data_IF_053125739225
#
_entry.id   IF_053125739225
#
_cell.length_a   1.000
_cell.length_b   1.000
_cell.length_c   1.000
_cell.angle_alpha   90.00
_cell.angle_beta   90.00
_cell.angle_gamma   90.00
#
_symmetry.space_group_name_H-M   'P 1'
#
loop_
_entity.id
_entity.type
_entity.pdbx_description
1 polymer ?
#
# COMPACT_ATOMS: atom_id res chain seq x y z
N UNK A 1 -50.74 60.57 1.13
CA UNK A 1 -50.46 59.09 0.22
C UNK A 1 -49.27 58.71 0.16
N UNK A 2 -47.92 59.45 -1.03
CA UNK A 2 -46.87 58.99 -1.39
C UNK A 2 -45.68 58.80 -0.13
N UNK A 3 -46.09 59.64 1.24
CA UNK A 3 -45.29 59.32 2.02
C UNK A 3 -45.31 58.32 2.87
N UNK A 4 -46.81 57.57 3.33
CA UNK A 4 -46.76 56.70 3.82
C UNK A 4 -46.14 55.46 3.26
N UNK A 5 -46.74 55.33 1.78
CA UNK A 5 -45.88 54.49 1.00
C UNK A 5 -44.27 54.52 1.01
N UNK A 6 -43.32 55.55 1.18
CA UNK A 6 -42.30 55.85 1.45
C UNK A 6 -41.66 54.92 2.54
N UNK A 7 -42.65 55.22 4.28
CA UNK A 7 -42.46 54.55 5.01
C UNK A 7 -42.47 53.34 5.73
N UNK A 8 -43.53 52.69 4.57
CA UNK A 8 -43.80 51.20 4.81
C UNK A 8 -42.88 50.69 3.76
N UNK A 9 -41.83 51.27 2.76
CA UNK A 9 -41.49 50.36 1.79
C UNK A 9 -39.96 50.61 2.96
N UNK A 10 -39.51 51.70 3.52
CA UNK A 10 -38.09 51.47 4.56
C UNK A 10 -37.90 50.46 5.42
N UNK A 11 -39.83 50.39 6.18
CA UNK A 11 -39.62 49.52 7.42
C UNK A 11 -39.56 47.87 6.76
N UNK A 12 -40.44 47.94 5.78
CA UNK A 12 -40.26 46.44 5.00
C UNK A 12 -38.69 46.04 4.54
N UNK A 13 -38.18 46.82 4.18
CA UNK A 13 -36.26 46.61 3.89
C UNK A 13 -35.12 46.56 5.66
N UNK A 14 -35.78 47.41 6.46
CA UNK A 14 -35.30 46.86 7.45
C UNK A 14 -35.60 45.99 8.06
N UNK A 15 -36.86 45.30 8.22
CA UNK A 15 -37.18 43.97 8.65
C UNK A 15 -36.66 42.92 8.12
N UNK A 16 -35.70 43.11 6.66
CA UNK A 16 -35.27 42.05 5.74
C UNK A 16 -34.32 41.79 6.36
N UNK A 17 -33.88 42.92 6.40
CA UNK A 17 -32.23 43.63 6.55
C UNK A 17 -32.14 42.77 7.83
N UNK A 18 -33.11 43.01 9.02
CA UNK A 18 -32.69 41.81 9.78
C UNK A 18 -33.11 40.85 10.55
N UNK A 19 -33.89 40.46 9.54
CA UNK A 19 -34.21 39.00 9.25
C UNK A 19 -32.51 38.19 8.54
N UNK A 20 -32.21 38.88 7.57
CA UNK A 20 -31.25 38.02 7.11
C UNK A 20 -29.77 38.32 8.16
N UNK A 21 -29.68 39.15 8.88
CA UNK A 21 -29.04 39.58 9.98
C UNK A 21 -29.14 38.49 10.84
N UNK A 22 -30.29 38.28 11.20
CA UNK A 22 -30.50 37.19 12.08
C UNK A 22 -29.70 35.62 11.59
N UNK A 23 -30.66 35.24 10.14
CA UNK A 23 -29.99 34.27 9.78
C UNK A 23 -28.65 34.11 9.36
N UNK A 24 -28.09 35.13 9.18
CA UNK A 24 -26.48 35.31 8.86
C UNK A 24 -25.74 34.98 10.04
N UNK A 25 -26.02 35.29 11.35
CA UNK A 25 -25.76 35.02 12.69
C UNK A 25 -25.90 33.83 12.89
N UNK A 26 -27.57 32.97 13.03
CA UNK A 26 -27.67 31.82 13.18
C UNK A 26 -26.60 31.17 12.66
N UNK A 27 -26.66 31.26 11.04
CA UNK A 27 -25.92 30.52 10.21
C UNK A 27 -24.36 30.28 10.79
N UNK A 28 -23.67 31.48 11.25
CA UNK A 28 -22.22 31.43 11.94
C UNK A 28 -22.23 31.40 13.09
N UNK A 29 -22.79 31.23 14.04
CA UNK A 29 -23.32 30.14 15.49
C UNK A 29 -23.96 29.12 14.68
N UNK A 30 -24.44 28.87 14.28
CA UNK A 30 -25.27 27.22 14.35
C UNK A 30 -24.62 26.34 13.33
N UNK A 31 -23.26 26.84 12.79
CA UNK A 31 -22.72 25.84 11.71
C UNK A 31 -21.42 25.08 13.01
N UNK A 32 -20.75 26.18 13.33
CA UNK A 32 -19.70 25.58 14.13
C UNK A 32 -20.71 24.97 15.29
N UNK A 33 -21.42 24.79 15.95
CA UNK A 33 -22.50 24.06 17.00
C UNK A 33 -22.36 23.03 16.28
N UNK A 34 -23.02 22.89 15.14
CA UNK A 34 -23.24 21.55 14.64
C UNK A 34 -22.08 20.93 13.88
N UNK A 35 -21.06 21.51 14.04
CA UNK A 35 -19.81 20.92 13.77
C UNK A 35 -18.92 20.07 14.64
N UNK A 36 -19.42 20.04 15.76
CA UNK A 36 -19.34 18.68 16.78
C UNK A 36 -20.55 17.39 16.24
N UNK A 37 -20.76 17.20 14.72
CA UNK A 37 -20.65 16.44 14.90
C UNK A 37 -19.25 15.42 14.99
N UNK A 38 -19.70 14.73 16.41
CA UNK A 38 -18.52 14.07 16.94
C UNK A 38 -18.03 13.47 16.33
N UNK A 39 -16.71 13.49 15.66
CA UNK A 39 -16.17 12.24 14.97
C UNK A 39 -16.28 10.84 15.43
N UNK A 40 -17.00 10.21 14.56
CA UNK A 40 -17.27 9.28 14.73
C UNK A 40 -15.78 8.25 14.85
N UNK A 41 -15.48 8.22 15.95
CA UNK A 41 -14.09 7.78 16.30
C UNK A 41 -14.46 6.48 15.42
N UNK A 42 -13.17 6.27 14.73
CA UNK A 42 -13.63 5.40 13.26
C UNK A 42 -12.58 3.96 14.37
N UNK A 43 -14.08 3.43 15.20
CA UNK A 43 -13.70 2.17 15.84
C UNK A 43 -13.94 1.15 15.09
N UNK A 44 -13.18 1.18 14.32
CA UNK A 44 -12.77 -0.17 13.37
C UNK A 44 -11.04 -0.22 12.96
N UNK A 45 -10.24 1.12 14.11
CA UNK A 45 -8.89 0.96 14.10
C UNK A 45 -8.42 0.87 15.54
N UNK A 46 -7.34 -0.16 16.14
CA UNK A 46 -6.88 -0.21 16.86
C UNK A 46 -5.75 -0.10 17.15
N UNK A 47 -5.00 0.49 18.09
CA UNK A 47 -3.68 1.05 18.31
C UNK A 47 -3.00 0.32 19.35
N UNK A 48 -1.84 -0.40 19.20
CA UNK A 48 -1.00 -0.83 20.49
C UNK A 48 0.58 -0.10 19.99
N UNK A 49 0.35 0.06 21.34
CA UNK A 49 2.25 1.50 21.49
C UNK A 49 3.13 0.28 22.44
N UNK A 50 2.47 -0.66 23.09
CA UNK A 50 3.10 -1.68 23.89
C UNK A 50 2.50 -2.87 24.29
N UNK A 51 3.51 -3.75 23.92
CA UNK A 51 3.32 -5.21 24.34
C UNK A 51 4.50 -5.96 24.46
N UNK A 52 4.84 -7.23 25.11
CA UNK A 52 5.44 -8.06 25.61
C UNK A 52 5.31 -9.33 24.37
N UNK A 53 6.88 -8.99 23.82
CA UNK A 53 6.85 -10.26 22.47
C UNK A 53 6.01 -11.67 22.34
N UNK A 54 5.40 -11.71 21.07
CA UNK A 54 4.53 -13.09 21.33
C UNK A 54 3.51 -13.02 21.99
N UNK A 55 3.10 -11.76 22.40
CA UNK A 55 1.20 -10.58 23.32
C UNK A 55 0.47 -10.09 22.39
N UNK A 56 0.93 -9.91 21.30
CA UNK A 56 0.17 -8.99 20.65
C UNK A 56 -1.58 -9.28 20.17
N UNK A 57 -1.10 -10.55 20.26
CA UNK A 57 -3.28 -10.89 20.35
C UNK A 57 -3.51 -10.36 20.96
N UNK A 58 -3.19 -10.74 22.89
CA UNK A 58 -3.78 -10.01 23.75
C UNK A 58 -3.55 -8.32 24.26
N UNK A 59 -2.48 -8.08 23.69
CA UNK A 59 -2.35 -6.30 23.44
C UNK A 59 -3.73 -5.74 22.57
N UNK A 60 -4.00 -6.40 21.08
CA UNK A 60 -5.23 -5.78 20.20
C UNK A 60 -6.59 -6.14 21.08
N UNK A 61 -6.79 -7.16 21.78
CA UNK A 61 -8.12 -7.89 22.52
C UNK A 61 -8.20 -6.90 23.23
N UNK A 62 -7.27 -6.22 24.18
CA UNK A 62 -7.44 -5.13 25.06
C UNK A 62 -7.79 -3.84 24.96
N UNK A 63 -7.33 -3.32 23.33
CA UNK A 63 -7.06 -2.22 22.53
C UNK A 63 -8.38 -2.09 21.80
N UNK A 64 -9.05 -3.29 21.20
CA UNK A 64 -10.10 -3.04 20.74
C UNK A 64 -11.44 -2.82 21.59
N UNK A 65 -10.93 -2.39 22.60
CA UNK A 65 -12.56 -1.94 23.90
C UNK A 65 -13.57 -2.67 23.62
N UNK A 66 -13.71 -3.85 23.31
CA UNK A 66 -15.13 -4.56 22.86
C UNK A 66 -15.57 -4.66 21.89
N UNK A 67 -15.06 -3.51 20.75
CA UNK A 67 -15.05 -4.28 19.08
C UNK A 67 -14.92 -5.57 18.68
N UNK A 68 -16.06 -5.51 17.88
CA UNK A 68 -15.81 -7.31 17.35
C UNK A 68 -15.08 -6.61 16.23
N UNK A 69 -14.03 -7.87 16.37
CA UNK A 69 -13.10 -8.25 15.35
C UNK A 69 -13.15 -8.28 13.87
N UNK A 70 -14.52 -8.66 13.23
CA UNK A 70 -14.45 -8.56 11.91
C UNK A 70 -15.53 -6.89 11.49
N UNK A 71 -15.40 -6.37 12.37
CA UNK A 71 -15.15 -4.29 12.14
C UNK A 71 -13.83 -3.96 11.99
N UNK A 72 -12.92 -4.51 12.84
CA UNK A 72 -11.64 -4.27 12.42
C UNK A 72 -11.11 -3.80 11.29
N UNK A 73 -10.72 -2.29 10.39
CA UNK A 73 -9.98 -2.36 9.61
C UNK A 73 -8.85 -2.08 9.06
N UNK A 74 -7.93 -1.41 10.41
CA UNK A 74 -6.57 -0.78 10.78
C UNK A 74 -6.17 -1.60 11.96
N UNK A 75 -4.49 -1.80 11.89
CA UNK A 75 -4.51 -1.95 12.68
C UNK A 75 -2.81 -1.42 12.72
N UNK A 76 -2.89 -0.84 14.29
CA UNK A 76 -1.44 0.42 13.93
C UNK A 76 -0.67 -0.42 15.04
N UNK A 77 0.71 -0.98 15.39
CA UNK A 77 1.57 -1.33 16.08
C UNK A 77 2.50 -0.65 16.12
N UNK A 78 3.28 -0.20 17.38
CA UNK A 78 4.63 0.50 18.05
C UNK A 78 4.90 -0.19 18.85
N UNK A 79 6.22 0.00 19.03
CA UNK A 79 6.89 -0.58 20.17
C UNK A 79 6.85 -1.73 19.84
N UNK A 80 7.74 -2.85 20.59
CA UNK A 80 7.58 -4.44 20.67
C UNK A 80 8.50 -4.93 19.65
N UNK A 81 9.04 -5.96 19.95
CA UNK A 81 9.44 -7.11 18.72
C UNK A 81 8.31 -7.90 18.45
N UNK A 82 8.07 -7.73 16.85
CA UNK A 82 7.13 -9.31 17.00
C UNK A 82 7.82 -10.44 16.78
N UNK A 83 7.31 -11.67 16.53
CA UNK A 83 7.78 -12.97 16.18
C UNK A 83 6.77 -13.66 15.45
N UNK A 84 6.80 -14.72 15.32
CA UNK A 84 5.69 -15.56 14.43
C UNK A 84 4.62 -15.61 14.71
N UNK A 85 4.42 -16.13 16.13
CA UNK A 85 2.89 -15.63 16.87
C UNK A 85 2.17 -14.15 16.78
N UNK A 86 3.15 -13.58 16.89
CA UNK A 86 2.11 -12.31 16.66
C UNK A 86 2.07 -11.93 15.10
N UNK A 87 3.06 -12.64 13.88
CA UNK A 87 1.96 -12.76 12.83
C UNK A 87 1.23 -13.67 12.68
N UNK A 88 0.69 -14.35 13.06
CA UNK A 88 -0.32 -15.76 13.21
C UNK A 88 -1.19 -14.43 14.13
N UNK A 89 -1.23 -13.91 14.98
CA UNK A 89 -1.90 -13.01 15.39
C UNK A 89 -2.83 -11.89 14.57
N UNK A 90 -2.39 -11.30 13.82
CA UNK A 90 -2.60 -10.74 12.88
C UNK A 90 -4.07 -11.41 12.07
N UNK A 91 -3.51 -12.13 11.20
CA UNK A 91 -4.02 -13.15 10.57
C UNK A 91 -5.81 -13.39 11.22
N UNK A 92 -5.97 -13.44 12.73
CA UNK A 92 -6.94 -13.53 13.44
C UNK A 92 -8.36 -12.45 12.62
N UNK A 93 -7.69 -11.27 12.39
CA UNK A 93 -8.62 -10.17 12.22
C UNK A 93 -8.60 -9.97 10.58
N UNK A 94 -9.98 -10.88 9.82
CA UNK A 94 -9.86 -10.98 8.62
C UNK A 94 -10.02 -9.91 8.05
N UNK A 95 -10.50 -8.80 8.23
CA UNK A 95 -11.25 -7.94 7.67
C UNK A 95 -10.52 -6.66 7.29
N UNK A 96 -9.20 -6.52 7.53
CA UNK A 96 -7.77 -5.48 8.05
C UNK A 96 -7.27 -4.93 6.71
N UNK A 97 -7.82 -4.17 5.95
CA UNK A 97 -7.14 -3.39 5.54
C UNK A 97 -6.01 -2.51 5.22
N UNK A 98 -5.38 -1.95 6.57
CA UNK A 98 -4.42 -1.84 6.66
C UNK A 98 -4.22 -2.12 8.41
N UNK A 99 -2.44 -2.50 7.99
CA UNK A 99 -1.56 -3.20 8.70
C UNK A 99 -0.49 -2.07 8.75
N UNK A 100 0.33 -0.93 9.88
CA UNK A 100 1.11 -0.26 10.25
C UNK A 100 1.90 -1.02 11.33
N UNK A 101 3.07 -1.75 10.81
CA UNK A 101 4.19 -1.98 11.27
C UNK A 101 5.29 -1.51 11.75
N UNK A 102 5.61 -0.49 11.11
CA UNK A 102 6.60 0.75 10.85
C UNK A 102 7.49 1.36 12.30
N UNK A 103 6.61 1.15 13.59
CA UNK A 103 6.93 1.81 14.64
C UNK A 103 7.19 0.49 15.67
N UNK A 104 7.65 -0.69 14.99
CA UNK A 104 7.97 -2.05 15.93
C UNK A 104 9.45 -2.58 15.18
N UNK A 105 9.83 -3.57 15.53
CA UNK A 105 10.78 -4.26 15.35
C UNK A 105 10.10 -6.05 15.32
N UNK A 106 10.88 -6.50 14.37
CA UNK A 106 10.77 -8.03 14.11
C UNK A 106 12.11 -8.88 14.92
N UNK A 107 11.45 -10.02 15.05
CA UNK A 107 12.53 -11.10 15.73
C UNK A 107 13.48 -11.49 14.55
N UNK A 108 14.69 -11.32 14.50
CA UNK A 108 16.05 -11.65 13.97
C UNK A 108 15.97 -10.95 12.58
N UNK A 109 14.96 -10.05 12.64
CA UNK A 109 14.52 -9.24 11.02
C UNK A 109 13.99 -9.94 10.45
N UNK A 110 13.04 -10.64 10.59
CA UNK A 110 12.40 -11.69 9.83
C UNK A 110 11.23 -11.45 9.68
N UNK A 111 10.57 -11.16 8.19
CA UNK A 111 8.74 -11.81 8.80
C UNK A 111 8.88 -13.56 7.84
N UNK A 112 7.86 -13.85 8.80
CA UNK A 112 8.26 -15.49 8.66
C UNK A 112 7.66 -15.83 7.54
N UNK A 113 7.50 -17.16 7.31
CA UNK A 113 6.81 -17.96 5.93
C UNK A 113 5.34 -17.87 6.19
N UNK A 114 4.83 -17.46 5.13
CA UNK A 114 3.24 -17.01 5.31
C UNK A 114 2.62 -16.17 6.32
N UNK A 115 3.46 -15.55 6.74
CA UNK A 115 3.04 -14.21 7.41
C UNK A 115 1.52 -14.09 7.53
N UNK A 116 1.41 -13.04 6.26
CA UNK A 116 0.24 -12.48 6.04
C UNK A 116 -0.78 -12.90 5.02
N UNK A 117 -0.64 -14.10 4.39
CA UNK A 117 -1.03 -14.50 3.07
C UNK A 117 -2.67 -14.58 3.05
N UNK A 118 -2.93 -14.26 1.75
CA UNK A 118 -4.08 -14.45 1.24
C UNK A 118 -5.13 -13.44 2.41
N UNK A 119 -5.06 -12.11 2.39
CA UNK A 119 -5.50 -11.56 3.33
C UNK A 119 -5.99 -10.90 2.10
N UNK A 120 -7.47 -11.13 2.09
CA UNK A 120 -8.32 -10.69 0.53
C UNK A 120 -9.37 -8.98 1.21
N UNK A 121 -8.45 -8.64 2.18
CA UNK A 121 -9.28 -7.01 2.25
C UNK A 121 -7.68 -6.19 2.38
N UNK A 122 -6.46 -6.75 3.07
CA UNK A 122 -5.56 -5.89 2.94
C UNK A 122 -5.26 -5.24 1.31
N UNK A 123 -5.12 -3.84 2.04
CA UNK A 123 -4.39 -2.58 0.61
C UNK A 123 -3.31 -2.17 1.07
N UNK A 124 -3.08 -1.85 2.66
CA UNK A 124 -1.92 -1.42 2.85
C UNK A 124 -0.92 -2.13 3.79
N UNK A 125 0.16 -2.37 3.71
CA UNK A 125 1.37 -2.90 5.00
C UNK A 125 2.24 -1.47 5.12
N UNK A 126 2.98 -1.13 6.27
CA UNK A 126 4.17 -1.16 6.56
C UNK A 126 5.23 -2.33 7.46
N UNK A 127 5.93 -2.20 6.98
CA UNK A 127 6.91 -3.47 8.08
C UNK A 127 7.74 -2.90 8.67
N UNK A 128 8.27 -3.68 9.74
CA UNK A 128 9.00 -3.04 10.86
C UNK A 128 10.16 -2.81 10.14
N UNK A 129 10.76 -1.74 10.83
CA UNK A 129 11.93 -0.84 10.49
C UNK A 129 13.29 -1.72 10.43
N UNK A 130 13.67 -3.04 11.44
CA UNK A 130 14.85 -3.77 11.33
C UNK A 130 14.97 -4.89 10.22
N UNK A 131 13.46 -4.78 9.27
CA UNK A 131 13.11 -6.21 8.18
C UNK A 131 14.71 -6.20 7.54
N UNK A 132 14.87 -7.24 7.32
CA UNK A 132 16.16 -8.13 6.67
C UNK A 132 15.60 -8.94 5.62
N UNK A 133 14.95 -9.49 6.24
CA UNK A 133 14.32 -10.98 5.53
C UNK A 133 12.97 -10.93 5.19
N UNK A 134 11.95 -11.34 3.90
CA UNK A 134 10.59 -11.18 3.61
C UNK A 134 10.68 -13.07 3.86
N UNK A 135 10.17 -13.80 4.19
CA UNK A 135 9.85 -15.23 4.36
C UNK A 135 9.10 -15.42 2.97
N UNK A 136 9.04 -16.80 3.10
CA UNK A 136 8.82 -17.61 1.57
C UNK A 136 7.13 -17.25 1.63
N UNK A 137 6.54 -17.05 0.72
CA UNK A 137 4.85 -17.02 0.69
C UNK A 137 3.89 -15.24 1.58
N UNK A 138 5.09 -14.67 2.17
CA UNK A 138 4.58 -13.94 3.54
C UNK A 138 2.97 -12.95 2.82
N UNK A 139 3.71 -12.67 1.68
CA UNK A 139 2.45 -11.84 1.37
C UNK A 139 1.28 -12.52 0.11
N UNK A 140 1.99 -13.71 -0.09
CA UNK A 140 1.09 -14.87 -1.49
C UNK A 140 -0.35 -14.42 -1.00
N UNK A 141 -1.08 -13.85 -2.63
CA UNK A 141 -2.49 -13.75 -2.49
C UNK A 141 -3.39 -13.14 -1.97
N UNK A 142 -2.40 -11.90 -1.57
CA UNK A 142 -2.92 -10.70 -1.15
C UNK A 142 -3.55 -9.50 -2.56
N UNK A 143 -4.19 -10.16 -3.38
CA UNK A 143 -4.92 -9.81 -5.04
C UNK A 143 -5.14 -8.04 -4.56
N UNK A 144 -5.83 -8.02 -3.36
CA UNK A 144 -6.41 -6.50 -3.41
C UNK A 144 -5.26 -5.37 -2.32
N UNK A 145 -3.95 -6.13 -2.02
CA UNK A 145 -2.75 -4.92 -1.99
C UNK A 145 -2.05 -4.10 -2.98
N UNK A 146 -2.44 -3.53 -2.48
CA UNK A 146 -2.08 -1.64 -3.40
C UNK A 146 -0.68 -1.10 -2.96
N UNK A 147 -0.65 -1.10 -1.65
CA UNK A 147 1.04 -0.32 -1.59
C UNK A 147 1.33 -1.35 0.08
N UNK A 148 2.99 -1.09 -0.23
CA UNK A 148 3.61 -1.92 1.06
C UNK A 148 4.60 -0.69 1.09
N UNK A 149 5.10 -0.12 2.61
CA UNK A 149 6.11 0.06 3.25
C UNK A 149 7.38 -0.79 3.11
N UNK A 150 8.27 -1.28 2.22
CA UNK A 150 9.75 -1.95 2.87
C UNK A 150 10.94 -0.57 3.04
N UNK A 151 11.34 -1.14 4.54
CA UNK A 151 12.50 -0.65 5.05
C UNK A 151 13.65 -0.84 3.86
N UNK A 152 14.47 0.00 4.36
CA UNK A 152 15.88 0.36 2.80
C UNK A 152 16.88 -0.81 3.95
N UNK A 153 16.42 -1.53 5.37
CA UNK A 153 17.57 -2.51 5.42
C UNK A 153 16.79 -4.23 5.06
N UNK A 154 16.26 -4.09 3.75
CA UNK A 154 15.70 -5.11 3.93
C UNK A 154 17.00 -5.98 2.74
N UNK A 155 17.12 -7.17 2.69
CA UNK A 155 18.32 -8.00 1.99
C UNK A 155 17.98 -9.04 0.81
N UNK A 156 17.03 -9.37 1.45
CA UNK A 156 16.13 -11.11 0.80
C UNK A 156 14.57 -10.72 0.95
N UNK A 157 14.17 -11.52 -0.65
CA UNK A 157 12.43 -12.08 -0.75
C UNK A 157 12.70 -13.26 -1.15
N UNK A 158 11.79 -13.91 -0.25
CA UNK A 158 11.24 -15.37 -0.37
C UNK A 158 10.69 -16.11 -1.38
N UNK A 159 10.83 -16.89 -1.56
CA UNK A 159 9.89 -17.85 -2.56
C UNK A 159 8.54 -17.55 -2.78
N UNK A 160 8.04 -17.36 -4.08
CA UNK A 160 5.78 -16.39 -3.78
C UNK A 160 6.07 -15.62 -2.69
N UNK A 161 6.94 -14.63 -2.37
CA UNK A 161 7.02 -13.24 -1.08
C UNK A 161 5.41 -12.71 -1.45
N UNK A 162 5.54 -12.55 -2.60
CA UNK A 162 4.21 -11.06 -3.30
C UNK A 162 3.40 -11.93 -4.73
N UNK A 163 3.65 -13.66 -4.46
CA UNK A 163 2.64 -14.16 -5.52
C UNK A 163 1.14 -13.53 -5.52
N UNK A 164 0.57 -13.26 -6.78
CA UNK A 164 -0.77 -12.73 -6.49
C UNK A 164 -1.09 -11.47 -5.58
N UNK A 165 -0.15 -10.35 -5.85
CA UNK A 165 -0.52 -9.30 -5.28
C UNK A 165 -1.05 -8.63 -6.47
N UNK A 166 -1.95 -9.12 -7.25
CA UNK A 166 -2.59 -8.28 -8.46
C UNK A 166 -2.84 -7.10 -8.91
N UNK A 167 -2.64 -5.97 -7.53
CA UNK A 167 -3.12 -4.39 -7.30
C UNK A 167 -2.04 -3.84 -7.00
N UNK A 168 -0.98 -4.20 -6.74
CA UNK A 168 0.52 -3.50 -6.19
C UNK A 168 0.78 -2.74 -7.58
N UNK A 169 1.10 -1.81 -7.86
CA UNK A 169 1.58 -0.70 -9.16
C UNK A 169 2.93 -0.22 -8.71
N UNK A 170 3.08 0.07 -7.52
CA UNK A 170 4.53 0.87 -7.07
C UNK A 170 5.29 -0.23 -5.95
N UNK A 171 5.55 -1.28 -6.77
CA UNK A 171 7.09 -1.80 -5.69
C UNK A 171 8.29 -1.87 -5.98
N UNK A 172 8.78 -0.60 -4.73
CA UNK A 172 10.09 -0.30 -5.31
C UNK A 172 10.92 -1.02 -4.23
N UNK A 173 12.04 -2.33 -5.16
CA UNK A 173 12.94 -3.13 -4.33
C UNK A 173 13.75 -2.22 -3.77
N UNK A 174 14.65 -2.00 -2.58
CA UNK A 174 15.50 -1.41 -2.16
C UNK A 174 16.83 -1.73 -3.12
N UNK A 175 17.93 -1.03 -2.87
CA UNK A 175 19.17 -1.11 -4.08
C UNK A 175 20.04 -2.36 -3.43
N UNK A 176 20.07 -2.71 -2.01
CA UNK A 176 20.51 -3.78 -0.73
C UNK A 176 20.04 -4.50 -1.16
N UNK A 177 18.93 -4.76 -2.00
CA UNK A 177 18.35 -6.50 -1.96
C UNK A 177 19.83 -7.54 -2.66
N UNK A 178 19.82 -8.06 -1.93
CA UNK A 178 21.05 -9.05 -2.52
C UNK A 178 19.97 -10.48 -3.63
N UNK A 179 19.06 -10.99 -2.36
CA UNK A 179 18.55 -12.32 -3.21
C UNK A 179 17.12 -11.99 -3.26
N UNK A 180 16.07 -12.57 -4.45
CA UNK A 180 14.71 -12.47 -4.89
C UNK A 180 14.62 -13.99 -4.93
N UNK A 181 13.63 -15.18 -4.65
CA UNK A 181 13.20 -15.99 -4.22
C UNK A 181 12.51 -16.62 -5.69
N UNK A 182 11.97 -18.02 -6.35
CA UNK A 182 11.58 -18.68 -7.39
C UNK A 182 9.64 -18.11 -6.82
N UNK A 183 9.62 -17.23 -8.11
CA UNK A 183 8.08 -16.52 -7.98
C UNK A 183 7.59 -15.75 -7.47
N UNK A 184 9.07 -15.15 -7.09
CA UNK A 184 8.55 -14.22 -5.41
C UNK A 184 7.15 -12.77 -6.27
N UNK A 185 7.18 -12.26 -7.16
CA UNK A 185 6.67 -11.30 -8.10
C UNK A 185 5.47 -11.93 -9.05
N UNK A 186 5.44 -13.22 -9.02
CA UNK A 186 4.43 -14.06 -10.37
C UNK A 186 3.38 -13.70 -9.93
N UNK A 187 2.57 -13.05 -11.09
CA UNK A 187 0.71 -12.49 -10.93
C UNK A 187 0.77 -11.63 -10.60
N UNK A 188 1.47 -10.59 -10.17
CA UNK A 188 1.72 -9.10 -10.16
C UNK A 188 1.32 -8.38 -11.48
N UNK A 189 0.01 -8.54 -11.14
CA UNK A 189 -0.84 -7.85 -13.11
C UNK A 189 -0.62 -6.43 -12.59
N UNK A 190 -0.70 -5.77 -11.73
CA UNK A 190 -0.86 -4.34 -11.38
C UNK A 190 0.78 -3.37 -11.93
N UNK A 191 1.88 -4.15 -11.45
CA UNK A 191 3.38 -3.65 -11.21
C UNK A 191 3.54 -3.12 -12.51
N UNK A 192 4.04 -1.97 -12.63
CA UNK A 192 3.91 -0.69 -13.55
C UNK A 192 5.59 -0.68 -14.14
N UNK A 193 6.25 -0.90 -13.09
CA UNK A 193 7.74 -0.82 -13.62
C UNK A 193 8.80 -1.12 -12.61
N UNK A 194 9.76 -2.03 -12.98
CA UNK A 194 10.79 -2.92 -11.76
C UNK A 194 12.32 -2.91 -12.81
N UNK A 195 12.88 -1.99 -11.64
CA UNK A 195 14.37 -2.35 -11.80
C UNK A 195 15.21 -3.19 -10.95
N UNK A 196 15.47 -4.47 -11.60
CA UNK A 196 16.65 -4.95 -10.69
C UNK A 196 17.38 -4.68 -10.23
N UNK A 197 17.69 -5.04 -8.76
CA UNK A 197 18.40 -4.03 -7.68
C UNK A 197 20.32 -4.48 -8.51
N UNK A 198 21.42 -3.85 -8.63
CA UNK A 198 22.45 -3.47 -8.77
C UNK A 198 23.00 -5.03 -8.42
N UNK A 199 22.71 -5.50 -7.24
CA UNK A 199 23.22 -6.45 -6.34
C UNK A 199 23.11 -7.93 -6.87
N UNK A 200 21.86 -7.87 -7.84
CA UNK A 200 21.05 -9.25 -7.78
C UNK A 200 22.17 -9.88 -9.06
N UNK A 201 22.50 -10.91 -8.75
CA UNK A 201 22.95 -11.87 -9.92
C UNK A 201 22.21 -12.98 -10.85
N UNK A 202 21.12 -13.33 -9.90
CA UNK A 202 20.33 -14.12 -10.48
C UNK A 202 18.75 -14.08 -10.45
N UNK A 203 17.73 -14.26 -11.58
CA UNK A 203 16.43 -13.52 -11.09
C UNK A 203 16.25 -15.32 -11.76
N UNK A 204 15.18 -15.53 -10.42
CA UNK A 204 14.92 -17.00 -10.68
C UNK A 204 13.61 -17.30 -11.28
N UNK A 205 13.54 -18.80 -11.40
CA UNK A 205 12.49 -19.67 -11.89
C UNK A 205 10.89 -18.49 -11.74
N UNK A 206 10.18 -18.45 -12.67
CA UNK A 206 9.05 -17.57 -13.03
C UNK A 206 8.78 -16.20 -11.98
N UNK A 207 10.21 -15.83 -11.37
CA UNK A 207 10.20 -14.79 -10.61
C UNK A 207 9.02 -13.43 -10.36
N UNK A 208 9.02 -12.74 -12.27
CA UNK A 208 8.11 -11.70 -12.85
C UNK A 208 6.90 -12.55 -13.33
N UNK A 209 6.45 -13.74 -13.67
CA UNK A 209 5.53 -14.50 -14.70
C UNK A 209 4.69 -13.73 -14.97
N UNK A 210 3.60 -13.42 -15.53
CA UNK A 210 2.70 -12.91 -15.94
C UNK A 210 2.30 -11.12 -15.31
N UNK A 211 3.57 -11.04 -15.03
CA UNK A 211 3.25 -9.13 -14.45
C UNK A 211 3.07 -8.23 -15.90
N UNK A 212 2.56 -7.25 -15.57
CA UNK A 212 2.28 -6.15 -16.40
C UNK A 212 3.38 -4.82 -16.41
N UNK A 213 4.45 -4.98 -16.24
CA UNK A 213 5.33 -3.79 -17.02
C UNK A 213 5.71 -3.20 -18.01
N UNK A 214 6.05 -2.61 -18.49
CA UNK A 214 6.51 -2.46 -19.90
C UNK A 214 7.53 -2.08 -19.97
N UNK A 215 8.17 -2.04 -19.05
CA UNK A 215 9.78 -1.94 -19.14
C UNK A 215 10.59 -2.42 -18.42
N UNK A 216 11.23 -3.18 -18.73
CA UNK A 216 12.63 -3.73 -17.43
C UNK A 216 13.81 -3.57 -17.39
N UNK A 217 14.51 -3.13 -16.41
CA UNK A 217 15.96 -2.60 -16.39
C UNK A 217 16.63 -3.72 -15.76
N UNK A 218 17.45 -4.44 -15.91
CA UNK A 218 18.00 -5.49 -16.49
C UNK A 218 19.52 -5.10 -15.79
N UNK A 219 19.69 -5.50 -14.38
CA UNK A 219 21.29 -4.78 -13.48
C UNK A 219 22.89 -5.32 -14.31
N UNK A 220 23.35 -4.51 -13.76
CA UNK A 220 25.22 -4.93 -14.60
C UNK A 220 25.69 -6.57 -14.31
N UNK A 221 25.03 -6.81 -12.90
CA UNK A 221 25.17 -8.00 -12.54
C UNK A 221 24.82 -9.30 -13.02
N UNK A 222 23.77 -9.18 -13.44
CA UNK A 222 22.54 -10.46 -13.63
C UNK A 222 23.65 -11.42 -14.68
N UNK A 223 23.40 -12.36 -14.22
CA UNK A 223 24.56 -13.51 -14.79
C UNK A 223 23.94 -14.76 -14.81
N UNK A 224 22.57 -14.61 -14.46
CA UNK A 224 21.36 -16.22 -14.49
C UNK A 224 20.34 -15.58 -14.46
N UNK A 225 19.13 -15.92 -15.73
CA UNK A 225 17.50 -15.72 -15.68
C UNK A 225 17.05 -17.66 -15.61
N UNK A 226 16.03 -17.78 -14.92
CA UNK A 226 15.62 -18.68 -14.53
C UNK A 226 14.82 -19.04 -15.41
N UNK A 227 13.89 -20.34 -15.46
CA UNK A 227 12.73 -20.67 -16.39
C UNK A 227 11.24 -19.80 -15.85
N UNK A 228 10.84 -20.01 -17.12
CA UNK A 228 9.67 -18.88 -17.21
C UNK A 228 9.99 -17.43 -16.23
N UNK A 229 10.97 -17.13 -15.79
CA UNK A 229 11.26 -15.45 -15.69
C UNK A 229 10.54 -13.96 -15.65
N UNK A 230 9.92 -14.10 -16.84
CA UNK A 230 9.30 -13.24 -17.78
C UNK A 230 8.09 -13.77 -18.32
N UNK A 231 7.85 -15.04 -17.93
CA UNK A 231 6.85 -15.16 -19.16
C UNK A 231 5.58 -14.99 -19.14
N UNK A 232 4.56 -14.62 -19.82
CA UNK A 232 3.48 -13.79 -20.08
C UNK A 232 3.77 -12.58 -19.30
N UNK A 233 4.44 -11.75 -19.30
CA UNK A 233 4.45 -10.73 -19.66
C UNK A 233 4.49 -9.53 -20.84
N UNK A 234 2.70 -10.02 -21.25
CA UNK A 234 2.30 -8.92 -22.00
C UNK A 234 2.50 -8.10 -22.59
N UNK A 235 2.68 -7.20 -21.80
CA UNK A 235 3.05 -5.67 -21.51
C UNK A 235 4.06 -4.82 -21.70
N UNK A 236 5.21 -6.39 -21.52
CA UNK A 236 6.27 -5.93 -21.36
C UNK A 236 7.06 -5.63 -23.03
N UNK A 237 7.57 -4.02 -23.01
CA UNK A 237 7.82 -4.01 -24.95
C UNK A 237 9.38 -3.51 -24.64
N UNK A 238 9.88 -2.94 -23.44
CA UNK A 238 11.68 -2.85 -24.09
C UNK A 238 12.05 -2.92 -22.98
N UNK A 239 13.46 -4.16 -22.89
CA UNK A 239 14.18 -4.34 -21.51
C UNK A 239 15.73 -3.99 -21.96
N UNK A 240 15.79 -3.35 -21.35
CA UNK A 240 17.37 -2.29 -20.93
C UNK A 240 18.71 -3.23 -19.83
N UNK A 241 19.91 -3.81 -21.13
CA UNK A 241 20.11 -4.29 -19.93
C UNK A 241 21.62 -3.84 -20.11
N UNK A 242 22.11 -3.39 -18.92
CA UNK A 242 23.47 -2.97 -18.44
C UNK A 242 24.64 -3.50 -18.23
N UNK A 243 24.48 -5.41 -18.41
CA UNK A 243 25.83 -5.91 -18.90
C UNK A 243 26.69 -6.01 -19.47
N UNK A 244 28.26 -6.51 -19.05
CA UNK A 244 29.06 -6.30 -19.84
C UNK A 244 29.29 -8.17 -20.93
N UNK A 245 28.93 -8.95 -19.75
CA UNK A 245 29.02 -10.34 -20.11
C UNK A 245 27.95 -10.84 -20.12
N UNK A 246 27.67 -11.90 -21.20
CA UNK A 246 26.29 -12.66 -21.64
C UNK A 246 26.40 -13.19 -20.23
N UNK A 247 24.88 -12.88 -20.17
CA UNK A 247 23.88 -13.88 -19.37
C UNK A 247 23.32 -15.34 -19.74
N UNK A 248 22.87 -16.41 -19.12
CA UNK A 248 22.00 -17.68 -19.40
C UNK A 248 20.95 -17.46 -18.66
N UNK A 249 20.29 -17.57 -19.78
CA UNK A 249 18.55 -18.07 -19.62
C UNK A 249 18.33 -18.93 -20.77
N UNK A 250 16.92 -19.87 -20.11
CA UNK A 250 16.42 -20.45 -20.86
C UNK A 250 15.36 -20.02 -21.82
N UNK A 251 15.21 -20.53 -22.83
CA UNK A 251 13.88 -20.07 -23.62
C UNK A 251 12.61 -19.62 -23.37
N UNK A 252 11.90 -20.52 -22.30
CA UNK A 252 11.14 -20.20 -21.38
C UNK A 252 11.08 -19.17 -20.89
N UNK A 253 12.15 -18.58 -20.11
CA UNK A 253 12.30 -17.23 -19.35
C UNK A 253 11.68 -16.10 -20.25
N UNK A 254 11.63 -15.76 -21.58
CA UNK A 254 10.58 -14.73 -22.23
C UNK A 254 9.61 -15.55 -23.25
N UNK A 255 8.64 -16.54 -22.71
CA UNK A 255 8.01 -17.00 -23.90
C UNK A 255 6.67 -15.82 -23.73
N UNK A 256 6.34 -16.34 -24.85
CA UNK A 256 5.13 -15.26 -25.09
C UNK A 256 5.33 -13.97 -25.03
N UNK A 257 6.60 -13.42 -25.41
CA UNK A 257 7.32 -11.99 -25.43
C UNK A 257 7.52 -11.31 -26.44
N UNK A 258 7.12 -10.38 -27.06
CA UNK A 258 7.83 -9.55 -28.16
C UNK A 258 8.43 -8.32 -28.20
N UNK A 259 9.80 -8.34 -27.64
CA UNK A 259 10.48 -6.90 -27.14
C UNK A 259 11.63 -6.25 -27.49
N UNK A 260 11.65 -5.10 -27.79
CA UNK A 260 13.12 -4.61 -28.06
C UNK A 260 13.69 -4.82 -27.26
N UNK A 261 15.28 -5.08 -27.33
CA UNK A 261 16.34 -5.38 -26.27
C UNK A 261 16.92 -4.04 -26.34
N UNK A 262 17.50 -3.15 -25.72
CA UNK A 262 18.70 -2.17 -25.48
C UNK A 262 19.78 -2.94 -24.72
N UNK A 263 20.99 -2.78 -25.77
CA UNK A 263 21.98 -3.66 -24.83
C UNK A 263 23.44 -2.70 -24.68
N UNK A 264 23.80 -2.00 -23.56
CA UNK A 264 25.22 -1.17 -23.94
C UNK A 264 26.22 -1.62 -23.31
N UNK A 265 27.22 -1.14 -23.96
CA UNK A 265 28.71 -1.74 -23.87
C UNK A 265 28.61 -3.37 -24.48
N UNK A 266 27.88 -3.83 -25.54
CA UNK A 266 28.44 -5.27 -26.02
C UNK A 266 27.97 -6.10 -25.33
N UNK A 267 26.77 -5.69 -24.15
CA UNK A 267 25.89 -7.33 -23.65
C UNK A 267 25.78 -8.29 -24.72
N UNK A 268 25.79 -9.09 -24.02
CA UNK A 268 25.64 -10.76 -25.10
C UNK A 268 24.20 -11.08 -24.19
N UNK A 269 24.14 -12.32 -24.84
CA UNK A 269 23.20 -13.52 -24.16
C UNK A 269 21.64 -13.36 -24.69
N UNK A 270 21.30 -12.59 -25.78
CA UNK A 270 20.27 -12.69 -26.16
C UNK A 270 19.50 -13.21 -26.81
N UNK A 271 21.18 -13.66 -28.02
CA UNK A 271 21.06 -13.94 -29.08
C UNK A 271 20.54 -15.38 -29.12
N UNK A 272 20.51 -16.38 -28.45
CA UNK A 272 20.33 -17.82 -28.37
C UNK A 272 19.16 -17.90 -28.09
N UNK A 273 17.94 -16.92 -27.34
CA UNK A 273 17.11 -16.99 -26.88
C UNK A 273 15.65 -17.07 -27.75
N UNK A 274 15.46 -16.25 -28.76
CA UNK A 274 14.68 -15.68 -29.62
C UNK A 274 14.30 -15.43 -31.22
N UNK A 275 13.84 -15.78 -31.92
CA UNK A 275 14.32 -15.06 -33.20
C UNK A 275 12.91 -13.77 -33.37
N UNK A 276 12.19 -13.48 -31.77
CA UNK A 276 11.52 -12.35 -31.75
C UNK A 276 11.47 -11.42 -30.80
N UNK A 277 13.02 -11.44 -30.62
CA UNK A 277 13.67 -10.19 -30.45
C UNK A 277 14.21 -9.13 -31.46
N UNK A 278 14.21 -7.80 -31.08
CA UNK A 278 14.28 -7.09 -31.83
C UNK A 278 15.55 -6.26 -31.25
N UNK A 279 17.24 -6.43 -31.24
CA UNK A 279 18.10 -5.51 -30.78
C UNK A 279 18.92 -4.66 -31.00
N UNK A 280 18.73 -3.82 -30.10
CA UNK A 280 19.22 -1.87 -30.42
C UNK A 280 20.60 -2.17 -29.99
N UNK A 281 21.88 -1.43 -29.94
CA UNK A 281 22.72 -1.66 -29.22
C UNK A 281 22.99 -0.44 -29.19
N UNK A 282 23.32 0.17 -28.85
CA UNK A 282 24.08 1.77 -27.76
C UNK A 282 25.75 1.30 -27.28
N UNK A 283 26.48 2.62 -28.32
CA UNK A 283 27.86 2.79 -27.59
C UNK A 283 27.75 3.85 -26.19
N UNK A 284 27.56 3.50 -25.36
CA UNK A 284 27.90 3.83 -24.02
C UNK A 284 28.86 5.39 -23.75
N UNK A 285 28.40 6.67 -23.82
CA UNK A 285 28.95 8.01 -23.66
C UNK A 285 28.33 7.60 -21.73
N UNK A 286 29.67 8.47 -21.18
CA UNK A 286 29.65 8.66 -19.64
C UNK A 286 28.48 9.09 -19.26
N UNK A 287 27.56 9.23 -19.65
CA UNK A 287 25.98 10.00 -19.57
C UNK A 287 24.96 8.83 -19.21
N UNK A 288 25.19 7.94 -19.94
CA UNK A 288 23.60 7.09 -19.44
C UNK A 288 24.23 5.84 -18.61
N UNK A 289 23.58 6.50 -17.44
CA UNK A 289 23.38 5.29 -15.84
C UNK A 289 22.57 4.57 -15.64
N UNK A 290 22.83 3.58 -15.68
CA UNK A 290 21.57 2.70 -14.93
C UNK A 290 21.43 2.99 -14.10
N UNK A 291 19.55 2.81 -14.08
CA UNK A 291 18.63 3.62 -13.54
C UNK A 291 18.68 2.76 -12.34
N UNK A 292 18.72 2.90 -11.30
CA UNK A 292 18.64 2.28 -9.97
C UNK A 292 17.54 2.09 -9.58
N UNK A 293 16.38 0.97 -8.97
CA UNK A 293 15.50 1.34 -8.34
C UNK A 293 15.58 2.47 -7.02
N UNK A 294 14.55 3.04 -6.95
CA UNK A 294 14.62 4.70 -5.92
C UNK A 294 14.29 3.89 -4.52
N UNK A 295 15.77 4.53 -3.97
CA UNK A 295 15.36 4.36 -2.88
C UNK A 295 13.84 4.40 -1.75
N UNK A 296 14.03 3.06 -0.77
CA UNK A 296 12.10 2.81 -0.26
C UNK A 296 11.90 4.14 0.43
N UNK A 297 13.09 4.74 0.78
CA UNK A 297 12.94 5.89 2.05
C UNK A 297 11.93 6.97 1.64
N UNK A 298 10.91 6.59 0.13
CA UNK A 298 10.44 8.16 -0.40
C UNK A 298 8.62 7.50 0.82
N UNK A 299 8.46 8.21 1.71
CA UNK A 299 7.45 8.49 2.62
C UNK A 299 6.16 8.53 2.12
N UNK A 300 4.94 7.98 2.00
CA UNK A 300 4.41 8.26 1.19
C UNK A 300 2.97 8.12 1.92
N UNK A 301 2.57 9.34 2.35
CA UNK A 301 1.16 9.51 2.66
C UNK A 301 0.56 8.97 1.77
N UNK A 302 -0.61 8.38 2.84
CA UNK A 302 -1.89 7.77 2.14
C UNK A 302 -2.77 9.22 1.64
N UNK A 303 -2.04 10.03 0.85
CA UNK A 303 -3.12 10.80 -0.05
C UNK A 303 -4.03 10.47 -0.96
N UNK A 304 -5.37 10.56 -0.27
CA UNK A 304 -6.40 11.19 -1.34
C UNK A 304 -6.14 11.86 -2.09
N UNK A 305 -5.79 11.60 -3.41
CA UNK A 305 -5.61 12.86 -4.55
C UNK A 305 -6.20 14.04 -4.34
N UNK A 306 -4.91 14.67 -4.23
CA UNK A 306 -4.99 16.46 -4.71
C UNK A 306 -3.62 16.62 -5.15
N UNK A 307 -3.48 16.72 -6.54
CA UNK A 307 -2.00 17.38 -7.55
C UNK A 307 -1.41 18.53 -6.58
N UNK A 308 -0.01 18.86 -6.17
CA UNK A 308 0.46 19.73 -7.06
C UNK A 308 1.97 19.31 -6.64
N UNK A 309 3.21 19.49 -7.84
CA UNK A 309 4.65 19.93 -7.53
C UNK A 309 4.92 20.57 -6.73
N UNK A 310 6.16 20.40 -6.47
CA UNK A 310 7.43 21.09 -6.58
C UNK A 310 8.53 20.41 -5.38
N UNK A 311 9.64 20.90 -6.49
CA UNK A 311 10.90 20.03 -6.11
C UNK A 311 12.29 20.67 -4.82
N UNK A 312 13.29 19.46 -4.62
CA UNK A 312 14.80 19.39 -4.97
C UNK A 312 15.13 20.04 -2.98
N UNK A 313 15.82 19.38 -2.46
CA UNK A 313 17.07 19.34 -2.54
C UNK A 313 18.67 18.77 -1.20
N UNK A 314 19.29 17.87 -2.07
CA UNK A 314 19.71 16.80 -1.29
C UNK A 314 21.26 17.27 -0.57
N UNK A 315 21.45 16.67 0.80
CA UNK A 315 22.71 16.32 0.23
C UNK A 315 23.66 15.34 1.46
N UNK A 316 24.15 14.93 1.29
CA UNK A 316 25.04 13.55 1.87
C UNK A 316 26.52 13.65 3.16
N UNK A 317 26.43 13.04 4.08
CA UNK A 317 27.92 12.88 4.45
C UNK A 317 28.07 11.80 4.94
N UNK A 318 29.44 10.90 5.03
CA UNK A 318 29.83 9.40 4.93
C UNK A 318 31.00 9.76 6.13
N UNK A 319 30.91 8.68 6.96
CA UNK A 319 32.54 8.18 7.27
C UNK A 319 31.92 6.71 7.83
N UNK A 320 32.54 5.66 7.13
CA UNK A 320 33.87 4.81 7.62
C UNK A 320 34.29 4.50 8.62
N UNK A 321 34.55 2.79 8.36
CA UNK A 321 35.36 1.83 9.41
C UNK A 321 35.56 1.63 10.90
N UNK A 322 35.55 0.29 11.37
CA UNK A 322 36.35 -0.52 11.01
C UNK A 322 36.54 -1.69 12.39
N UNK A 323 37.35 -2.88 11.79
CA UNK A 323 37.00 -4.19 11.87
C UNK A 323 37.39 -4.14 13.31
N UNK A 324 37.06 -5.21 14.59
CA UNK A 324 38.32 -5.95 15.10
C UNK A 324 37.28 -7.45 15.63
N UNK A 325 38.89 -8.76 15.54
CA UNK A 325 38.30 -9.75 15.95
C UNK A 325 38.23 -10.08 16.99
N UNK A 326 37.24 -11.55 18.25
CA UNK A 326 38.04 -12.05 18.53
C UNK A 326 37.10 -13.53 19.20
N UNK A 327 37.84 -14.79 18.54
CA UNK A 327 37.06 -15.95 19.52
C UNK A 327 36.45 -15.94 19.96
N UNK A 328 36.21 -17.31 20.46
CA UNK A 328 36.15 -18.76 21.20
C UNK A 328 35.11 -19.33 21.31
N UNK A 329 35.13 -20.57 21.02
CA UNK A 329 34.86 -22.03 21.25
C UNK A 329 34.05 -22.63 22.52
N UNK A 330 32.72 -23.37 22.04
CA UNK A 330 32.87 -24.51 22.41
C UNK A 330 31.42 -25.62 21.87
N UNK A 331 32.06 -26.61 21.83
CA UNK A 331 31.22 -27.49 21.79
C UNK A 331 30.18 -28.35 22.20
N UNK A 332 28.57 -29.20 22.23
CA UNK A 332 28.18 -30.29 22.49
C UNK A 332 27.27 -30.69 21.60
N UNK A 333 27.00 -31.73 21.06
CA UNK A 333 26.16 -32.59 20.97
C UNK A 333 25.11 -32.96 21.42
N UNK A 334 23.59 -33.18 20.84
CA UNK A 334 23.27 -34.44 21.33
C UNK A 334 21.98 -34.64 20.06
N UNK A 335 22.09 -35.59 19.74
CA UNK A 335 20.83 -36.41 18.47
C UNK A 335 19.38 -36.36 19.35
N UNK A 336 18.31 -35.70 18.49
CA UNK A 336 17.05 -37.39 18.28
C UNK A 336 15.92 -36.97 17.41
N UNK A 337 15.82 -37.65 17.07
CA UNK A 337 14.67 -37.90 16.03
C UNK A 337 13.15 -38.05 16.71
N UNK A 338 12.22 -37.18 15.75
CA UNK A 338 10.84 -38.55 15.64
C UNK A 338 9.88 -37.80 15.71
N UNK A 339 9.06 -37.33 14.33
CA UNK A 339 7.49 -38.02 14.02
C UNK A 339 7.03 -37.35 14.74
N UNK A 340 5.22 -37.05 14.58
CA UNK A 340 4.53 -37.78 13.91
C UNK A 340 2.99 -37.10 13.06
N UNK A 341 2.32 -37.63 12.60
CA UNK A 341 1.30 -36.94 11.69
C UNK A 341 0.25 -36.52 12.85
N UNK A 342 -1.12 -35.33 12.35
CA UNK A 342 -2.22 -35.74 12.45
C UNK A 342 -3.24 -34.84 11.64
N UNK A 343 -3.71 -35.18 10.87
CA UNK A 343 -4.87 -35.60 10.08
C UNK A 343 -5.72 -34.50 10.25
N UNK A 344 -6.62 -33.75 9.61
CA UNK A 344 -8.31 -33.80 9.46
C UNK A 344 -8.96 -32.47 8.73
N UNK A 345 -9.30 -32.62 7.63
CA UNK A 345 -10.53 -31.92 7.12
C UNK A 345 -11.59 -31.75 8.15
N UNK A 346 -12.78 -30.62 7.80
CA UNK A 346 -13.84 -30.05 7.81
C UNK A 346 -14.43 -29.12 7.09
N UNK A 347 -15.68 -28.96 6.29
CA UNK A 347 -16.49 -28.21 5.57
C UNK A 347 -16.96 -26.77 6.56
N UNK A 348 -17.23 -25.83 6.23
CA UNK A 348 -18.81 -25.76 5.59
C UNK A 348 -19.15 -24.46 5.00
N UNK A 349 -19.82 -23.89 3.82
CA UNK A 349 -20.79 -22.81 3.63
C UNK A 349 -20.51 -21.34 4.47
N UNK A 350 -21.16 -20.64 3.39
CA UNK A 350 -21.29 -19.27 2.84
C UNK A 350 -22.45 -18.89 3.44
N UNK A 351 -23.01 -17.46 3.61
CA UNK A 351 -23.78 -16.82 3.95
C UNK A 351 -23.81 -15.47 2.97
N UNK A 352 -24.66 -15.59 2.04
CA UNK A 352 -25.78 -14.73 1.79
C UNK A 352 -25.47 -12.87 2.55
N UNK A 353 -25.30 -11.79 1.05
CA UNK A 353 -25.28 -10.40 1.27
C UNK A 353 -26.49 -9.93 1.99
N UNK A 354 -26.24 -8.75 3.46
CA UNK A 354 -27.47 -8.30 3.48
C UNK A 354 -27.02 -6.72 3.31
N UNK A 355 -27.99 -6.54 2.33
CA UNK A 355 -28.17 -5.01 2.00
C UNK A 355 -28.45 -3.68 2.87
N UNK A 356 -27.51 -3.11 3.74
CA UNK A 356 -27.99 -2.48 4.67
C UNK A 356 -28.50 -0.88 3.77
N UNK A 357 -29.93 -0.49 3.77
CA UNK A 357 -30.43 0.72 4.02
C UNK A 357 -29.80 1.82 4.38
N UNK A 358 -29.15 3.07 3.83
CA UNK A 358 -28.70 4.44 4.34
C UNK A 358 -30.18 4.99 5.15
N UNK A 359 -29.92 5.15 6.16
CA UNK A 359 -31.01 5.56 7.37
C UNK A 359 -30.61 7.19 7.95
N UNK A 360 -31.41 8.07 6.97
CA UNK A 360 -30.73 9.51 7.21
C UNK A 360 -30.74 9.95 8.75
N UNK A 361 -29.81 10.50 9.40
CA UNK A 361 -29.58 10.68 10.68
C UNK A 361 -31.35 11.83 10.95
N UNK A 362 -31.64 11.67 12.40
CA UNK A 362 -32.93 12.66 12.80
C UNK A 362 -32.44 13.98 12.73
N UNK A 363 -30.99 14.36 12.93
CA UNK A 363 -30.69 15.69 12.73
C UNK A 363 -30.76 16.32 11.34
N UNK A 364 -30.57 15.16 10.39
CA UNK A 364 -30.94 15.43 9.16
C UNK A 364 -31.99 16.18 8.13
N UNK A 365 -33.05 15.33 9.38
CA UNK A 365 -34.53 15.86 9.12
C UNK A 365 -34.44 16.93 9.60
N UNK A 366 -34.32 17.30 10.84
CA UNK A 366 -34.65 18.38 11.69
C UNK A 366 -34.37 19.65 10.78
N UNK A 367 -32.96 19.76 10.33
CA UNK A 367 -32.39 20.88 9.35
C UNK A 367 -33.16 21.02 7.87
N UNK A 368 -33.75 19.94 7.43
CA UNK A 368 -34.40 20.17 6.22
C UNK A 368 -35.86 20.83 6.70
N UNK A 369 -36.31 20.38 7.74
CA UNK A 369 -37.72 21.09 8.33
C UNK A 369 -37.48 22.44 8.69
N UNK A 370 -36.26 22.46 9.52
CA UNK A 370 -36.30 24.26 9.62
C UNK A 370 -36.01 24.75 8.11
N UNK A 371 -35.32 24.66 7.27
CA UNK A 371 -35.23 25.59 6.05
C UNK A 371 -36.38 25.63 5.39
N UNK A 372 -37.55 24.27 5.18
CA UNK A 372 -38.32 23.95 4.43
C UNK A 372 -39.16 25.55 5.14
N UNK A 373 -39.62 25.55 6.26
CA UNK A 373 -40.35 26.07 6.94
C UNK A 373 -40.24 28.13 6.74
N UNK A 374 -38.57 28.03 7.34
CA UNK A 374 -37.96 29.49 6.52
C UNK A 374 -38.22 29.65 5.34
N UNK A 375 -38.03 28.91 4.55
CA UNK A 375 -37.96 28.66 2.86
C UNK A 375 -39.99 29.72 2.37
N UNK A 376 -40.38 28.65 3.24
CA UNK A 376 -42.33 28.88 2.90
C UNK A 376 -42.82 30.52 3.74
N UNK A 377 -41.95 30.78 4.48
CA UNK A 377 -42.43 31.93 5.73
C UNK A 377 -41.71 33.08 4.33
N UNK A 378 -40.96 33.06 3.79
CA UNK A 378 -40.18 33.85 2.97
C UNK A 378 -41.45 34.33 1.31
N UNK A 379 -41.48 32.77 0.96
CA UNK A 379 -42.43 32.75 -0.33
C UNK A 379 -43.80 33.35 0.11
N UNK A 380 -43.95 33.33 1.43
CA UNK A 380 -45.86 33.84 1.94
C UNK A 380 -45.60 34.88 1.85
N UNK A 381 -44.71 35.93 2.69
CA UNK A 381 -44.37 36.77 2.49
C UNK A 381 -44.15 37.45 1.74
N UNK A 382 -43.54 37.26 0.42
CA UNK A 382 -42.95 38.25 -0.80
C UNK A 382 -44.56 37.66 -1.68
N UNK A 383 -45.20 36.57 -1.55
CA UNK A 383 -46.72 36.73 -2.49
C UNK A 383 -47.54 37.49 -1.75
N UNK A 384 -47.84 38.19 0.01
CA UNK A 384 -48.62 39.11 0.52
C UNK A 384 -48.25 40.02 0.11
N UNK A 385 -46.87 40.45 -0.42
CA UNK A 385 -46.60 41.92 -0.70
C UNK A 385 -46.78 42.06 -2.11
N UNK A 386 -46.74 40.94 -2.85
CA UNK A 386 -47.38 41.15 -4.39
C UNK A 386 -48.71 41.37 -4.77
N UNK A 387 -49.57 40.65 -3.53
CA UNK A 387 -50.78 41.00 -3.86
C UNK A 387 -51.50 42.42 -3.18
N UNK A 388 -50.88 43.46 -2.30
CA UNK A 388 -51.22 44.61 -2.22
C UNK A 388 -49.95 45.75 -3.09
N UNK A 389 -49.83 45.05 -4.27
CA UNK A 389 -49.50 45.90 -5.36
C UNK A 389 -50.12 45.74 -6.62
N UNK A 390 -51.37 44.92 -6.67
CA UNK A 390 -52.39 44.91 -7.64
C UNK A 390 -53.46 45.95 -6.70
#
# INVERSE_FOLDING_TARGET
MRKIKQDTKKNVIRVIMFIMAIVMILSFVILPLTMDVAAEEDNTAVTVTEFDTGALSAAIEKAKDGTDLNLIKKISVSGGTLNSADYGALCGYPNTEIIELAGCETEDGVIPENALQSRNQLQYISLPKNTVTIGARAFSGNRVLLKISIPSTLRNIGDYAFEGCEKVENFVIPAEVETIGTGAFSDCKALSGFAVPEAVTEIPDYCFSKCSFTELHLGPQVTHIGDGAFSDCHSLADIYYYGKTAFTANESAFQNLKVTIHTYDGGEGFDALSSNFVTVAYDLSEDSKYIAPKSADADPVYETEAQTEEAADETEASSEETVSDTSAETNAESDTASETESDSAVSEAAPAAAQSSQGFSTVSVIVIAVLCTALAVTITLLIVNNKKKK
#
